data_IF_145100934325
#
_entry.id   IF_145100934325
#
_cell.length_a   1.000
_cell.length_b   1.000
_cell.length_c   1.000
_cell.angle_alpha   90.00
_cell.angle_beta   90.00
_cell.angle_gamma   90.00
#
_symmetry.space_group_name_H-M   'P 1'
#
loop_
_entity.id
_entity.type
_entity.pdbx_description
1 polymer ?
#
# COMPACT_ATOMS: atom_id res chain seq x y z
N UNK A 1 -9.38 -0.47 -16.93
CA UNK A 1 -9.86 -2.00 -16.18
C UNK A 1 -9.67 -1.89 -14.97
N UNK A 2 -9.94 -2.88 -14.33
CA UNK A 2 -9.22 -3.33 -12.90
C UNK A 2 -8.27 -4.28 -13.19
N UNK A 3 -7.20 -3.92 -12.71
CA UNK A 3 -5.72 -4.34 -12.59
C UNK A 3 -5.43 -4.85 -11.28
N UNK A 4 -4.72 -6.27 -11.08
CA UNK A 4 -3.94 -6.65 -10.11
C UNK A 4 -2.54 -6.50 -9.83
N UNK A 5 -2.09 -6.17 -8.72
CA UNK A 5 -0.89 -5.40 -7.96
C UNK A 5 -0.51 -6.49 -7.01
N UNK A 6 1.00 -6.83 -6.47
CA UNK A 6 0.85 -7.23 -5.31
C UNK A 6 1.03 -6.51 -4.30
N UNK A 7 0.82 -6.65 -3.64
CA UNK A 7 0.82 -5.51 -1.64
C UNK A 7 1.89 -5.05 -1.91
N UNK A 8 3.41 -5.64 -1.69
CA UNK A 8 4.91 -5.61 -1.60
C UNK A 8 5.26 -5.82 -3.02
N UNK A 9 5.92 -5.12 -3.39
CA UNK A 9 6.98 -4.97 -4.15
C UNK A 9 8.25 -4.82 -3.95
N UNK A 10 9.17 -4.99 -5.07
CA UNK A 10 10.86 -4.64 -4.71
C UNK A 10 11.52 -3.81 -5.53
N UNK A 11 12.21 -2.72 -5.30
CA UNK A 11 12.70 -1.91 -6.05
C UNK A 11 13.47 -2.26 -6.91
N UNK A 12 13.76 -2.69 -8.15
CA UNK A 12 14.70 -3.03 -8.85
C UNK A 12 16.33 -2.73 -8.56
N UNK A 13 16.80 -1.38 -8.38
CA UNK A 13 17.72 -0.62 -8.03
C UNK A 13 18.51 -1.26 -6.53
N UNK A 14 17.75 -1.21 -5.44
CA UNK A 14 18.14 -1.09 -4.19
C UNK A 14 17.63 -2.55 -3.32
N UNK A 15 16.76 -3.27 -4.64
CA UNK A 15 16.68 -4.49 -3.65
C UNK A 15 15.72 -4.09 -2.53
N UNK A 16 15.33 -2.70 -2.22
CA UNK A 16 14.51 -2.65 -1.21
C UNK A 16 12.91 -3.86 -1.30
N UNK A 17 12.11 -3.89 -0.17
CA UNK A 17 10.65 -4.19 -0.12
C UNK A 17 9.98 -3.15 -0.20
N UNK A 18 8.79 -2.46 -0.61
CA UNK A 18 7.89 -0.85 -0.18
C UNK A 18 6.58 -1.84 -0.51
N UNK A 19 5.47 -0.96 0.29
CA UNK A 19 4.06 -1.39 0.04
C UNK A 19 3.52 -0.72 -0.75
N UNK A 20 3.05 -1.43 -1.94
CA UNK A 20 2.23 -1.27 -2.96
C UNK A 20 0.82 -0.92 -2.93
N UNK A 21 0.53 0.43 -2.20
CA UNK A 21 -0.79 0.59 -1.55
C UNK A 21 -1.23 1.59 -2.11
N UNK A 22 -2.53 2.41 -1.69
CA UNK A 22 -2.82 3.59 -2.04
C UNK A 22 -4.32 3.91 -2.31
N UNK A 23 -4.78 5.41 -2.56
CA UNK A 23 -6.05 5.49 -2.54
C UNK A 23 -6.70 4.36 -3.78
N UNK A 24 -6.47 3.72 -4.56
CA UNK A 24 -6.91 3.25 -6.25
C UNK A 24 -6.44 1.43 -5.56
N UNK A 25 -6.28 1.41 -4.97
CA UNK A 25 -7.03 0.02 -4.09
C UNK A 25 -7.81 -0.59 -3.64
N UNK A 26 -8.66 -1.41 -4.11
CA UNK A 26 -10.12 -1.25 -3.50
C UNK A 26 -10.46 -2.87 -2.43
N UNK A 27 -9.54 -3.94 -3.27
CA UNK A 27 -9.86 -4.99 -2.82
C UNK A 27 -8.56 -5.61 -2.58
N UNK A 28 -8.35 -7.01 -1.83
CA UNK A 28 -7.32 -8.22 -2.00
C UNK A 28 -7.59 -9.11 -2.31
N UNK A 29 -6.91 -9.97 -3.46
CA UNK A 29 -7.53 -11.32 -4.15
C UNK A 29 -7.07 -12.65 -2.72
N UNK A 30 -8.11 -13.32 -2.57
CA UNK A 30 -8.25 -14.66 -2.22
C UNK A 30 -9.09 -13.67 -0.47
N UNK A 31 -9.18 -12.83 -0.12
CA UNK A 31 -9.96 -12.74 0.82
C UNK A 31 -11.06 -11.85 0.88
N UNK A 32 -12.07 -12.16 1.96
CA UNK A 32 -13.38 -11.37 1.62
C UNK A 32 -12.99 -10.15 1.78
N UNK A 33 -13.99 -9.18 1.00
CA UNK A 33 -14.12 -7.57 0.45
C UNK A 33 -14.02 -6.97 1.81
N UNK A 34 -14.60 -7.08 2.70
CA UNK A 34 -14.37 -6.25 3.79
C UNK A 34 -13.21 -6.28 4.82
N UNK A 35 -12.90 -7.69 5.02
CA UNK A 35 -11.58 -7.77 5.45
C UNK A 35 -10.14 -7.27 4.55
N UNK A 36 -10.59 -7.75 3.58
CA UNK A 36 -9.74 -6.53 2.47
C UNK A 36 -9.46 -5.05 2.35
N UNK A 37 -10.38 -4.35 2.75
CA UNK A 37 -10.60 -3.01 2.65
C UNK A 37 -9.68 -2.63 3.69
N UNK A 38 -10.18 -3.49 5.42
CA UNK A 38 -9.73 -3.34 6.65
C UNK A 38 -8.44 -3.61 6.79
N UNK A 39 -7.59 -4.29 5.91
CA UNK A 39 -6.08 -4.72 6.16
C UNK A 39 -5.85 -3.64 4.92
N UNK A 40 -6.08 -2.98 3.85
CA UNK A 40 -5.92 -1.91 3.32
C UNK A 40 -5.52 -0.41 3.98
N UNK A 41 -6.76 -0.32 4.45
CA UNK A 41 -6.76 0.81 5.44
C UNK A 41 -5.50 0.82 6.79
N UNK A 42 -5.44 -0.14 7.18
CA UNK A 42 -4.16 -0.08 8.07
C UNK A 42 -2.56 -0.30 8.23
N UNK A 43 -3.06 -0.68 6.69
CA UNK A 43 -1.46 -0.39 6.20
C UNK A 43 -1.67 0.84 5.55
N UNK A 44 -2.05 1.70 4.95
CA UNK A 44 -2.26 2.76 4.58
C UNK A 44 -1.66 3.67 5.88
N UNK A 45 -2.70 3.73 7.05
CA UNK A 45 -2.73 4.29 8.56
C UNK A 45 -1.29 4.16 8.79
N UNK A 46 -0.23 2.80 8.65
CA UNK A 46 0.88 2.63 8.84
C UNK A 46 1.45 3.30 8.08
N UNK A 47 1.84 2.96 6.97
CA UNK A 47 2.36 3.59 5.91
C UNK A 47 2.69 5.23 5.75
N UNK A 48 1.55 6.42 6.42
CA UNK A 48 1.71 7.29 6.48
C UNK A 48 2.20 7.89 7.95
N UNK A 49 2.27 7.34 8.94
CA UNK A 49 2.96 7.51 10.18
C UNK A 49 3.93 8.61 10.13
N UNK A 50 3.98 9.32 11.34
CA UNK A 50 4.89 11.18 10.50
C UNK A 50 6.42 10.23 10.80
N UNK A 51 6.51 9.74 10.93
CA UNK A 51 8.27 9.04 10.75
C UNK A 51 8.80 8.43 9.51
N UNK A 52 7.80 8.36 8.42
CA UNK A 52 8.00 8.18 7.15
C UNK A 52 7.22 8.81 6.20
N UNK A 53 7.33 10.06 6.93
CA UNK A 53 6.47 11.28 6.15
C UNK A 53 7.61 12.26 5.98
N UNK A 54 8.07 12.72 4.97
CA UNK A 54 8.80 13.99 4.45
C UNK A 54 7.67 15.12 4.17
N UNK A 55 7.88 16.52 4.73
CA UNK A 55 6.85 17.19 4.67
C UNK A 55 7.86 18.15 3.69
N UNK A 56 7.69 18.84 2.41
CA UNK A 56 8.21 19.79 1.43
C UNK A 56 7.73 21.29 2.23
N UNK A 57 8.52 22.09 2.00
CA UNK A 57 8.29 23.27 1.75
C UNK A 57 8.85 23.95 0.31
N UNK A 58 7.96 24.85 -0.33
CA UNK A 58 8.42 25.21 -1.85
C UNK A 58 9.10 26.33 -1.21
#
# INVERSE_FOLDING_TARGET
PPVSWPLVRTHAGSGRKFLFIGAHAGHIEGRPVAEGVMLLAELLEHATQRKFVYRHSW
#
